data_IF_966274318641
#
_entry.id   IF_966274318641
#
_cell.length_a   1.000
_cell.length_b   1.000
_cell.length_c   1.000
_cell.angle_alpha   90.00
_cell.angle_beta   90.00
_cell.angle_gamma   90.00
#
_symmetry.space_group_name_H-M   'P 1'
#
loop_
_entity.id
_entity.type
_entity.pdbx_description
1 polymer ?
#
# COMPACT_ATOMS: atom_id res chain seq x y z
N UNK A 1 14.09 -41.17 -1.03
CA UNK A 1 15.76 -40.79 -1.25
C UNK A 1 15.83 -39.93 0.01
N UNK A 2 16.91 -39.91 0.39
CA UNK A 2 16.86 -39.60 1.73
C UNK A 2 17.13 -37.77 1.86
N UNK A 3 16.58 -37.45 2.73
CA UNK A 3 15.95 -36.30 2.85
C UNK A 3 17.05 -35.23 3.16
N UNK A 4 18.19 -35.44 3.56
CA UNK A 4 19.90 -34.97 3.12
C UNK A 4 20.24 -35.06 2.42
N UNK A 5 20.13 -35.74 1.23
CA UNK A 5 20.46 -36.16 0.09
C UNK A 5 19.98 -34.84 -0.99
N UNK A 6 18.74 -34.76 -0.90
CA UNK A 6 17.45 -34.39 -1.39
C UNK A 6 17.53 -32.60 -0.85
N UNK A 7 18.28 -32.19 0.15
CA UNK A 7 18.93 -31.32 0.49
C UNK A 7 20.04 -30.49 0.00
N UNK A 8 21.09 -31.45 0.11
CA UNK A 8 22.51 -30.94 -1.11
C UNK A 8 22.44 -30.92 -2.23
N UNK A 9 21.57 -31.71 -3.39
CA UNK A 9 21.17 -31.14 -4.46
C UNK A 9 20.63 -29.69 -4.39
N UNK A 10 19.71 -29.71 -4.13
CA UNK A 10 18.87 -28.24 -3.41
C UNK A 10 20.26 -27.10 -3.41
N UNK A 11 20.85 -27.35 -2.80
CA UNK A 11 22.14 -26.49 -2.28
C UNK A 11 23.13 -26.48 -3.96
N UNK A 12 23.23 -27.36 -4.33
CA UNK A 12 24.29 -28.11 -5.14
C UNK A 12 23.84 -26.95 -6.54
N UNK A 13 22.44 -26.91 -7.21
CA UNK A 13 21.72 -25.94 -7.95
C UNK A 13 21.86 -24.32 -7.75
N UNK A 14 21.39 -24.31 -6.33
CA UNK A 14 22.17 -23.20 -5.83
C UNK A 14 23.31 -22.60 -6.06
N UNK A 15 24.31 -23.52 -5.36
CA UNK A 15 25.97 -23.21 -5.52
C UNK A 15 26.25 -23.05 -7.16
N UNK A 16 25.59 -23.67 -8.40
CA UNK A 16 25.74 -23.22 -9.27
C UNK A 16 25.24 -22.43 -10.22
N UNK A 17 24.18 -21.43 -9.82
CA UNK A 17 23.29 -20.78 -9.99
C UNK A 17 24.46 -19.62 -9.59
N UNK A 18 25.19 -19.73 -8.54
CA UNK A 18 25.50 -18.26 -7.54
C UNK A 18 27.28 -18.46 -8.33
N UNK A 19 27.64 -19.20 -9.05
CA UNK A 19 28.99 -19.01 -9.42
C UNK A 19 28.98 -17.99 -11.03
N UNK A 20 27.44 -17.98 -11.62
CA UNK A 20 27.14 -17.84 -12.95
C UNK A 20 26.81 -16.03 -12.49
N UNK A 21 26.23 -15.58 -11.24
CA UNK A 21 26.33 -13.93 -11.06
C UNK A 21 27.81 -13.34 -11.01
N UNK A 22 27.09 -12.06 -11.29
CA UNK A 22 28.18 -11.23 -10.99
C UNK A 22 29.04 -10.93 -9.89
N UNK A 23 30.54 -10.11 -9.56
CA UNK A 23 31.26 -10.63 -8.63
C UNK A 23 30.87 -10.28 -6.97
N UNK A 24 29.80 -9.29 -7.28
CA UNK A 24 29.46 -8.76 -6.41
C UNK A 24 27.86 -9.46 -5.53
N UNK A 25 27.20 -9.72 -6.15
CA UNK A 25 26.30 -10.66 -5.75
C UNK A 25 26.45 -12.54 -5.55
N UNK A 26 28.03 -12.66 -6.73
CA UNK A 26 28.43 -13.92 -6.43
C UNK A 26 29.21 -14.12 -4.95
N UNK A 27 29.59 -13.17 -4.28
CA UNK A 27 30.30 -13.28 -2.85
C UNK A 27 28.84 -13.11 -1.94
N UNK A 28 27.95 -12.07 -2.19
CA UNK A 28 27.05 -12.24 -1.16
C UNK A 28 26.10 -13.55 -1.30
N UNK A 29 25.66 -14.20 -2.48
CA UNK A 29 25.05 -15.73 -2.48
C UNK A 29 26.34 -16.29 -2.00
N UNK A 30 27.15 -16.44 -1.89
CA UNK A 30 28.24 -18.08 -0.94
C UNK A 30 27.99 -17.14 0.29
N UNK A 31 27.85 -16.07 0.68
CA UNK A 31 28.17 -15.54 2.14
C UNK A 31 26.01 -15.89 2.73
N UNK A 32 25.56 -16.36 1.74
CA UNK A 32 24.24 -16.62 2.17
C UNK A 32 24.40 -18.27 2.22
N UNK A 33 24.77 -19.18 1.66
CA UNK A 33 24.88 -20.16 1.46
C UNK A 33 25.57 -20.69 2.59
N UNK A 34 26.60 -20.06 2.72
CA UNK A 34 27.73 -20.45 3.96
C UNK A 34 26.83 -20.37 5.64
N UNK A 35 25.45 -19.78 5.37
CA UNK A 35 24.62 -19.86 6.65
C UNK A 35 23.75 -20.59 6.39
N UNK A 36 23.89 -21.49 8.31
CA UNK A 36 22.66 -22.06 8.46
C UNK A 36 21.32 -22.07 8.45
N UNK A 37 20.48 -20.68 7.64
CA UNK A 37 19.54 -20.03 7.71
C UNK A 37 19.00 -20.96 6.90
N UNK A 38 19.53 -20.93 5.29
CA UNK A 38 18.78 -20.93 4.50
C UNK A 38 18.30 -22.52 4.15
N UNK A 39 19.67 -23.60 4.70
CA UNK A 39 19.74 -24.93 4.88
C UNK A 39 18.52 -25.43 5.86
N UNK A 40 18.44 -24.86 6.98
CA UNK A 40 17.00 -24.85 8.17
C UNK A 40 15.75 -24.76 7.52
N UNK A 41 15.82 -23.85 6.57
CA UNK A 41 14.22 -23.50 5.81
C UNK A 41 14.14 -24.15 4.98
N UNK A 42 14.98 -24.39 4.06
CA UNK A 42 15.35 -25.76 3.05
C UNK A 42 14.76 -27.62 3.47
N UNK A 43 15.35 -27.47 4.60
CA UNK A 43 15.05 -28.59 5.70
C UNK A 43 13.28 -28.33 6.10
N UNK A 44 13.29 -27.64 6.89
CA UNK A 44 11.44 -27.40 6.85
C UNK A 44 10.30 -27.66 5.98
N UNK A 45 10.96 -27.09 4.54
CA UNK A 45 9.97 -27.07 3.48
C UNK A 45 9.85 -28.10 3.17
N UNK A 46 10.76 -29.63 3.15
CA UNK A 46 11.00 -30.67 2.90
C UNK A 46 10.13 -31.72 3.99
N UNK A 47 9.98 -31.26 5.19
CA UNK A 47 8.89 -31.70 6.16
C UNK A 47 7.88 -31.37 6.15
N UNK A 48 7.58 -30.07 5.51
CA UNK A 48 5.83 -29.83 5.26
C UNK A 48 5.29 -30.64 4.03
N UNK A 49 6.11 -30.51 3.00
CA UNK A 49 5.81 -31.01 1.73
C UNK A 49 5.64 -32.43 2.13
N UNK A 50 5.08 -33.37 2.71
CA UNK A 50 4.63 -34.99 2.20
C UNK A 50 5.50 -35.32 0.57
N UNK A 51 6.69 -35.70 0.68
CA UNK A 51 7.44 -35.50 -0.87
C UNK A 51 7.39 -37.21 -1.15
N UNK A 52 5.67 -37.38 -1.67
CA UNK A 52 5.47 -38.65 -2.13
C UNK A 52 6.35 -38.52 -4.03
N UNK A 53 6.79 -37.36 -4.29
CA UNK A 53 7.34 -36.86 -5.13
C UNK A 53 9.14 -37.80 -5.19
N UNK A 54 9.07 -39.36 -6.08
CA UNK A 54 10.11 -39.68 -6.65
C UNK A 54 10.94 -39.11 -7.46
N UNK A 55 9.84 -38.11 -7.93
CA UNK A 55 10.76 -37.77 -9.61
C UNK A 55 11.54 -36.46 -9.44
N UNK A 56 12.56 -36.69 -10.07
CA UNK A 56 13.49 -35.42 -10.73
C UNK A 56 12.64 -34.15 -11.24
N UNK A 57 11.49 -33.63 -10.46
CA UNK A 57 10.90 -32.33 -11.15
C UNK A 57 11.61 -31.06 -10.76
N UNK A 58 12.44 -30.72 -11.65
CA UNK A 58 13.04 -29.62 -11.80
C UNK A 58 12.91 -28.36 -11.34
N UNK A 59 11.27 -28.15 -11.34
CA UNK A 59 9.97 -27.29 -11.42
C UNK A 59 9.42 -26.93 -10.40
N UNK A 60 9.17 -28.75 -9.64
CA UNK A 60 9.40 -28.78 -8.14
C UNK A 60 10.19 -28.18 -6.98
N UNK A 61 11.69 -28.90 -7.19
CA UNK A 61 12.86 -28.55 -6.60
C UNK A 61 13.02 -27.08 -7.06
N UNK A 62 12.65 -26.53 -7.91
CA UNK A 62 13.19 -24.50 -7.99
C UNK A 62 11.77 -24.40 -7.15
N UNK A 63 10.71 -24.35 -7.30
CA UNK A 63 9.39 -24.26 -6.04
C UNK A 63 10.17 -23.85 -4.43
N UNK A 64 10.36 -24.94 -4.24
CA UNK A 64 10.90 -25.50 -3.35
C UNK A 64 12.25 -24.68 -2.53
N UNK A 65 13.03 -24.22 -3.98
CA UNK A 65 13.70 -23.11 -2.96
C UNK A 65 13.34 -21.52 -3.33
N UNK A 66 12.64 -21.30 -4.19
CA UNK A 66 11.59 -20.13 -3.91
C UNK A 66 10.89 -20.10 -2.45
N UNK A 67 9.91 -21.01 -2.11
CA UNK A 67 9.59 -21.11 -1.08
C UNK A 67 10.56 -21.09 0.29
N UNK A 68 11.52 -21.29 0.45
CA UNK A 68 12.35 -21.50 1.85
C UNK A 68 13.20 -19.53 1.65
N UNK A 69 13.71 -19.62 0.09
CA UNK A 69 14.10 -18.13 0.25
C UNK A 69 12.83 -17.04 0.50
N UNK A 70 11.89 -17.27 0.67
CA UNK A 70 10.83 -16.07 0.94
C UNK A 70 10.24 -16.70 2.67
N UNK A 71 10.58 -17.46 3.38
CA UNK A 71 10.55 -17.91 4.53
C UNK A 71 12.05 -17.08 5.17
N UNK A 72 13.09 -17.32 4.30
CA UNK A 72 14.54 -17.17 5.14
C UNK A 72 13.93 -15.23 4.79
N UNK A 73 13.35 -14.46 4.14
CA UNK A 73 13.11 -13.38 4.52
C UNK A 73 12.21 -12.61 5.68
N UNK A 74 10.95 -13.83 5.67
CA UNK A 74 10.35 -13.22 6.72
C UNK A 74 11.03 -13.10 7.67
N UNK A 75 11.88 -14.91 8.28
CA UNK A 75 12.39 -15.17 9.79
C UNK A 75 13.41 -13.98 9.69
N UNK A 76 14.13 -13.20 8.76
CA UNK A 76 15.35 -12.49 8.79
C UNK A 76 15.21 -11.51 9.32
N UNK A 77 15.80 -11.12 10.90
CA UNK A 77 16.01 -10.43 11.76
C UNK A 77 17.31 -9.51 11.21
N UNK A 78 16.46 -7.48 11.28
CA UNK A 78 16.86 -6.85 10.27
C UNK A 78 16.43 -5.52 9.72
N UNK A 79 16.70 -4.45 9.75
CA UNK A 79 16.22 -3.08 8.60
C UNK A 79 15.43 -4.06 7.47
N UNK A 80 14.60 -3.15 7.07
CA UNK A 80 14.00 -3.45 5.80
C UNK A 80 14.93 -3.49 4.39
N UNK A 81 15.70 -2.65 4.69
CA UNK A 81 16.87 -2.03 3.61
C UNK A 81 18.05 -3.44 3.20
N UNK A 82 18.14 -4.19 4.86
CA UNK A 82 18.90 -5.61 4.62
C UNK A 82 18.10 -6.35 3.82
N UNK A 83 16.63 -6.73 4.09
CA UNK A 83 15.77 -7.37 3.58
C UNK A 83 15.36 -7.30 2.28
N UNK A 84 15.43 -6.21 1.60
CA UNK A 84 15.63 -6.14 0.65
C UNK A 84 16.67 -6.06 -0.32
N UNK A 85 17.64 -5.64 0.13
CA UNK A 85 19.37 -6.44 -0.17
C UNK A 85 19.34 -7.77 -0.69
N UNK A 86 18.95 -8.27 0.54
CA UNK A 86 18.57 -9.53 0.54
C UNK A 86 17.41 -10.38 -1.04
N UNK A 87 16.83 -9.82 -0.74
CA UNK A 87 15.65 -10.29 -1.94
C UNK A 87 16.15 -9.74 -3.37
N UNK A 88 16.53 -8.67 -3.81
CA UNK A 88 17.40 -8.44 -4.82
C UNK A 88 18.68 -9.67 -4.74
N UNK A 89 19.42 -9.79 -4.20
CA UNK A 89 20.29 -11.00 -4.50
C UNK A 89 19.09 -11.95 -4.88
N UNK A 90 18.31 -12.93 -3.94
CA UNK A 90 17.09 -13.80 -4.60
C UNK A 90 17.02 -13.69 -5.72
N UNK A 91 16.59 -12.58 -6.11
CA UNK A 91 15.67 -11.97 -7.40
C UNK A 91 16.47 -12.44 -8.49
N UNK A 92 17.74 -12.21 -8.34
CA UNK A 92 18.95 -12.47 -9.50
C UNK A 92 19.54 -13.64 -9.59
N UNK A 93 19.47 -14.43 -8.19
CA UNK A 93 19.85 -15.86 -8.44
C UNK A 93 18.51 -16.98 -9.06
N UNK A 94 17.32 -16.80 -8.70
CA UNK A 94 16.32 -17.30 -9.18
C UNK A 94 16.74 -16.76 -10.65
N UNK A 95 16.75 -15.65 -11.27
CA UNK A 95 16.69 -15.35 -12.98
C UNK A 95 17.62 -16.02 -13.57
N UNK A 96 18.95 -16.34 -12.86
CA UNK A 96 20.43 -17.43 -13.38
C UNK A 96 19.22 -18.55 -13.29
N UNK A 97 18.73 -19.18 -13.00
CA UNK A 97 18.31 -20.63 -12.61
C UNK A 97 16.90 -20.75 -13.51
N UNK A 98 16.63 -19.61 -13.90
CA UNK A 98 14.97 -19.57 -15.02
C UNK A 98 15.61 -19.25 -16.17
N UNK A 99 16.99 -18.69 -16.70
CA UNK A 99 17.56 -19.10 -17.56
C UNK A 99 18.19 -20.36 -18.17
N UNK A 100 18.91 -21.10 -17.35
CA UNK A 100 19.18 -21.96 -17.41
C UNK A 100 18.86 -23.17 -17.49
N UNK A 101 17.51 -23.90 -16.67
CA UNK A 101 16.41 -24.28 -16.71
C UNK A 101 15.30 -23.96 -17.74
N UNK A 102 15.13 -23.04 -18.16
CA UNK A 102 14.25 -22.68 -19.21
C UNK A 102 12.60 -22.69 -18.94
N UNK A 103 12.07 -22.49 -17.92
CA UNK A 103 11.01 -22.12 -17.29
C UNK A 103 10.81 -20.89 -16.09
N UNK A 104 9.65 -20.13 -16.06
CA UNK A 104 9.68 -19.33 -15.09
C UNK A 104 9.36 -20.10 -13.36
N UNK A 105 9.75 -19.17 -12.32
CA UNK A 105 10.02 -19.76 -11.18
C UNK A 105 9.31 -18.64 -10.21
N UNK A 106 8.49 -19.37 -9.36
CA UNK A 106 8.00 -18.32 -8.78
C UNK A 106 9.17 -17.09 -8.10
N UNK A 107 8.61 -15.81 -7.23
CA UNK A 107 9.54 -15.30 -6.72
C UNK A 107 8.79 -14.74 -5.42
N UNK A 108 10.02 -14.86 -4.47
CA UNK A 108 9.20 -14.26 -3.06
C UNK A 108 8.98 -12.87 -3.02
N UNK A 109 7.90 -12.54 -2.17
CA UNK A 109 7.44 -11.37 -2.24
C UNK A 109 8.33 -10.33 -1.93
N UNK A 110 8.61 -9.18 -2.56
CA UNK A 110 9.71 -7.81 -2.09
C UNK A 110 9.20 -7.88 -0.80
N UNK A 111 9.98 -7.48 0.01
CA UNK A 111 10.34 -6.74 1.68
C UNK A 111 9.07 -5.27 1.24
N UNK A 112 8.08 -4.66 1.52
CA UNK A 112 7.94 -3.42 1.50
C UNK A 112 8.28 -2.83 2.48
N UNK A 113 8.82 -1.94 1.81
CA UNK A 113 9.41 -0.58 2.39
C UNK A 113 7.83 0.37 2.96
N UNK A 114 7.64 0.39 3.73
CA UNK A 114 7.22 1.20 4.89
C UNK A 114 8.14 2.02 4.76
N UNK A 115 7.97 3.22 4.18
CA UNK A 115 8.60 4.32 4.17
C UNK A 115 8.82 4.26 5.77
N UNK A 116 10.19 5.73 6.24
CA UNK A 116 9.98 6.17 7.63
C UNK A 116 8.46 6.88 7.63
N UNK A 117 8.34 7.58 7.09
CA UNK A 117 7.24 8.55 6.93
C UNK A 117 6.08 7.70 7.64
N UNK A 118 5.52 6.60 6.81
CA UNK A 118 4.30 5.80 6.69
C UNK A 118 4.62 5.31 8.64
N UNK A 119 5.71 5.19 8.96
CA UNK A 119 6.21 4.18 10.32
C UNK A 119 5.43 5.50 11.17
N UNK A 120 6.40 6.15 10.88
CA UNK A 120 6.08 8.26 11.83
C UNK A 120 4.46 8.33 12.08
N UNK A 121 3.44 7.77 10.83
CA UNK A 121 2.03 8.46 10.60
C UNK A 121 1.29 7.70 10.98
N UNK A 122 1.88 6.19 11.29
CA UNK A 122 1.23 5.06 12.33
C UNK A 122 1.62 5.09 13.88
N UNK A 123 2.94 5.65 14.47
CA UNK A 123 2.96 5.66 15.46
C UNK A 123 2.36 7.26 15.94
N UNK A 124 2.26 7.97 15.12
CA UNK A 124 1.39 9.20 15.66
C UNK A 124 0.05 8.98 16.14
N UNK A 125 -0.55 8.19 14.78
CA UNK A 125 -2.02 7.44 15.16
C UNK A 125 -2.17 6.92 16.58
N UNK A 126 -0.91 5.94 16.49
CA UNK A 126 -0.94 4.89 17.59
C UNK A 126 -1.12 5.70 19.10
N UNK A 127 -0.62 6.58 19.31
CA UNK A 127 -0.29 7.64 20.42
C UNK A 127 -1.67 8.10 20.65
N UNK A 128 -2.73 8.43 20.15
CA UNK A 128 -3.56 8.93 19.90
C UNK A 128 -4.51 7.45 20.83
N UNK A 129 -4.35 6.60 20.41
CA UNK A 129 -5.45 5.67 20.64
C UNK A 129 -6.55 5.74 19.83
N UNK A 130 -7.65 4.69 20.41
CA UNK A 130 -8.86 4.76 19.44
C UNK A 130 -9.42 5.19 20.63
N UNK A 131 -9.11 6.15 21.70
CA UNK A 131 -10.51 6.30 22.67
C UNK A 131 -9.45 7.75 22.83
N UNK A 132 -8.37 8.20 22.65
CA UNK A 132 -7.77 9.77 22.78
C UNK A 132 -6.91 9.07 24.16
N UNK A 133 -7.07 8.70 24.49
CA UNK A 133 -6.23 8.29 26.24
C UNK A 133 -4.71 7.46 25.93
N UNK A 134 -4.34 7.31 24.74
CA UNK A 134 -3.25 6.65 24.40
C UNK A 134 -3.09 5.57 24.28
N UNK A 135 -1.84 4.59 24.04
CA UNK A 135 -1.65 3.49 23.58
C UNK A 135 -0.49 2.59 24.85
N UNK A 136 -0.81 0.86 24.80
CA UNK A 136 -0.06 0.64 25.72
C UNK A 136 1.51 0.30 24.78
N UNK A 137 2.83 0.02 25.19
CA UNK A 137 3.63 -0.44 24.27
C UNK A 137 3.83 -1.24 23.27
N UNK A 138 3.62 -2.31 24.07
CA UNK A 138 3.33 -3.32 23.59
C UNK A 138 2.60 -3.64 22.13
N UNK A 139 1.00 -3.29 21.97
CA UNK A 139 0.28 -2.85 20.77
C UNK A 139 1.10 -1.76 19.91
N UNK A 140 1.54 -0.82 20.23
CA UNK A 140 2.42 0.41 19.75
C UNK A 140 3.37 -0.89 18.86
N UNK A 141 4.22 -1.44 19.66
CA UNK A 141 5.07 -1.98 18.97
C UNK A 141 4.69 -2.97 17.56
N UNK A 142 4.20 -3.63 18.02
CA UNK A 142 3.11 -4.56 16.99
C UNK A 142 2.74 -3.83 15.63
N UNK A 143 2.19 -2.67 16.46
CA UNK A 143 1.51 -2.21 14.98
C UNK A 143 2.23 -1.56 14.12
N UNK A 144 3.45 -1.17 14.82
CA UNK A 144 4.20 -0.37 13.69
C UNK A 144 5.42 -1.16 13.72
N UNK A 145 5.33 -2.56 13.79
CA UNK A 145 6.52 -3.94 13.75
C UNK A 145 7.50 -3.34 14.36
N UNK A 146 8.17 -3.11 15.00
CA UNK A 146 9.20 -2.47 15.70
C UNK A 146 9.61 -3.15 16.96
N UNK A 147 10.72 -3.38 17.08
CA UNK A 147 11.18 -4.13 18.83
C UNK A 147 10.85 -2.48 19.81
N UNK A 148 10.76 -3.17 21.34
CA UNK A 148 10.55 -1.99 22.03
C UNK A 148 11.83 -1.08 21.94
N UNK A 149 12.91 -1.14 21.94
CA UNK A 149 14.81 -0.40 22.19
C UNK A 149 14.30 0.47 20.67
N UNK A 150 13.85 0.43 19.48
CA UNK A 150 13.45 1.08 18.33
C UNK A 150 12.19 2.01 18.87
N UNK A 151 11.04 1.28 19.33
CA UNK A 151 10.22 2.40 19.80
C UNK A 151 10.65 3.59 20.94
N UNK A 152 11.60 3.44 21.73
CA UNK A 152 12.33 4.14 22.60
C UNK A 152 13.24 5.19 21.69
N UNK A 153 13.59 5.52 21.12
CA UNK A 153 14.76 5.77 20.13
C UNK A 153 13.19 7.13 19.20
N UNK A 154 12.31 6.44 18.57
CA UNK A 154 11.53 6.94 18.17
C UNK A 154 10.41 8.05 18.82
N UNK A 155 10.26 7.62 19.91
CA UNK A 155 9.24 8.35 21.14
C UNK A 155 10.59 9.59 21.30
N UNK A 156 11.56 9.75 21.80
CA UNK A 156 12.90 10.68 21.71
C UNK A 156 12.84 11.48 20.42
N UNK A 157 13.29 10.66 19.38
CA UNK A 157 13.14 11.81 18.08
C UNK A 157 12.06 12.55 18.62
N UNK A 158 10.49 12.14 18.52
CA UNK A 158 9.10 13.05 18.53
C UNK A 158 8.91 13.68 19.68
N UNK A 159 9.66 13.98 20.47
CA UNK A 159 10.07 14.34 21.86
C UNK A 159 10.95 15.75 21.56
N UNK A 160 11.91 16.04 20.30
CA UNK A 160 12.87 16.73 19.80
C UNK A 160 13.91 16.49 20.91
N UNK A 161 14.12 15.34 21.55
CA UNK A 161 15.84 15.61 22.11
C UNK A 161 16.73 15.33 21.46
N UNK A 162 17.82 16.44 21.92
CA UNK A 162 19.17 17.57 21.36
C UNK A 162 19.95 16.05 20.48
N UNK A 163 19.99 15.15 20.94
CA UNK A 163 21.01 14.04 20.49
C UNK A 163 20.39 13.17 19.43
N UNK A 164 19.25 12.84 19.09
CA UNK A 164 18.87 12.07 18.29
C UNK A 164 18.40 13.27 16.72
N UNK A 165 18.57 12.71 15.85
CA UNK A 165 18.09 12.95 14.42
C UNK A 165 16.77 13.30 14.34
N UNK A 166 16.02 14.85 14.03
CA UNK A 166 14.45 15.10 14.51
C UNK A 166 13.63 13.97 13.48
N UNK A 167 12.78 13.36 13.33
CA UNK A 167 11.56 13.30 12.57
C UNK A 167 11.48 14.26 11.53
N UNK A 168 11.52 13.53 10.36
CA UNK A 168 11.12 14.53 9.33
C UNK A 168 10.00 14.00 8.22
N UNK A 169 8.94 15.03 7.89
CA UNK A 169 7.98 14.38 6.74
C UNK A 169 7.95 15.35 5.70
N UNK A 170 8.06 15.28 4.82
CA UNK A 170 7.93 16.26 3.21
C UNK A 170 9.11 17.37 3.54
N UNK A 171 10.21 16.69 4.38
CA UNK A 171 11.39 18.36 4.16
C UNK A 171 11.08 18.43 6.13
N UNK A 172 10.33 18.83 6.69
CA UNK A 172 10.03 19.44 7.56
C UNK A 172 10.03 18.60 8.87
N UNK A 173 10.85 19.44 9.78
CA UNK A 173 10.58 18.61 11.48
C UNK A 173 9.30 17.99 12.28
N UNK A 174 9.06 16.82 12.25
CA UNK A 174 7.96 16.78 13.39
C UNK A 174 8.78 16.68 14.33
N UNK A 175 7.88 16.95 15.89
CA UNK A 175 7.68 17.07 17.24
C UNK A 175 6.45 16.94 17.41
N UNK A 176 6.43 16.31 18.83
CA UNK A 176 5.35 16.46 19.86
C UNK A 176 6.05 16.08 21.40
N UNK A 177 4.93 16.61 22.37
CA UNK A 177 4.94 16.30 23.55
C UNK A 177 4.48 14.44 23.78
N UNK A 178 5.23 14.01 23.64
CA UNK A 178 4.78 12.51 24.04
C UNK A 178 4.68 12.33 25.59
N UNK A 179 3.86 12.02 26.21
CA UNK A 179 3.51 11.96 27.77
C UNK A 179 3.17 10.34 28.15
N UNK A 180 3.54 10.04 29.58
CA UNK A 180 3.25 8.97 30.14
C UNK A 180 2.01 9.19 31.12
N UNK A 181 0.81 8.27 31.10
CA UNK A 181 -0.07 8.06 31.85
C UNK A 181 0.23 6.45 32.18
N UNK A 182 -0.23 6.98 34.15
CA UNK A 182 -0.43 5.57 34.71
C UNK A 182 -2.26 4.84 34.92
N UNK A 183 -2.37 4.19 35.19
CA UNK A 183 -3.84 4.34 35.46
C UNK A 183 -3.88 2.02 36.08
N UNK A 184 -3.67 2.82 37.50
CA UNK A 184 -3.41 1.10 38.34
C UNK A 184 -1.48 0.66 38.07
N UNK A 185 -1.70 -0.53 37.48
CA UNK A 185 -0.48 -1.27 37.16
C UNK A 185 -0.10 -0.70 35.49
N UNK A 186 -1.02 -0.33 35.18
CA UNK A 186 -0.74 -0.13 33.25
C UNK A 186 0.23 1.07 32.78
N UNK A 187 0.57 1.11 31.80
CA UNK A 187 1.23 2.41 31.33
C UNK A 187 1.11 2.70 29.56
N UNK A 188 0.68 3.76 29.88
CA UNK A 188 -0.40 4.40 28.48
C UNK A 188 0.84 5.33 28.01
N UNK A 189 1.46 5.01 26.82
CA UNK A 189 2.04 6.30 26.30
C UNK A 189 1.05 7.49 25.39
N UNK A 190 0.62 8.36 25.45
CA UNK A 190 0.13 9.23 24.72
C UNK A 190 1.08 10.42 24.37
N UNK A 191 0.02 11.47 23.20
CA UNK A 191 -0.22 12.45 22.87
C UNK A 191 -0.67 13.59 23.24
N UNK A 192 -0.31 14.53 24.33
CA UNK A 192 -1.92 15.70 24.49
C UNK A 192 -2.04 16.38 23.66
N UNK A 193 -2.03 16.69 22.46
CA UNK A 193 -1.50 16.73 21.06
C UNK A 193 -2.70 16.25 20.42
N UNK A 194 -3.86 16.78 19.94
CA UNK A 194 -5.24 16.11 19.48
C UNK A 194 -5.13 16.25 18.31
N UNK A 195 -4.02 16.55 17.23
CA UNK A 195 -3.94 16.64 15.60
C UNK A 195 -2.82 15.63 15.69
N UNK A 196 -2.23 14.95 14.44
CA UNK A 196 -1.88 14.66 14.03
C UNK A 196 -0.49 15.63 13.76
N UNK A 197 0.65 15.08 14.17
CA UNK A 197 1.51 15.97 13.27
C UNK A 197 1.72 16.64 12.51
N UNK A 198 1.24 16.15 10.96
CA UNK A 198 0.80 16.05 10.01
C UNK A 198 0.22 17.38 9.51
N UNK A 199 -1.35 17.47 10.60
CA UNK A 199 -2.21 18.71 10.82
C UNK A 199 -1.48 19.11 11.96
N UNK A 200 -0.12 19.41 12.58
CA UNK A 200 0.06 20.53 13.63
C UNK A 200 0.68 21.77 13.06
N UNK A 201 0.68 21.69 11.55
CA UNK A 201 0.44 23.49 10.64
C UNK A 201 -0.57 24.35 10.51
N UNK A 202 -1.53 23.15 10.56
CA UNK A 202 -2.84 23.76 10.65
C UNK A 202 -3.84 23.82 12.28
N UNK A 203 -4.04 24.37 13.38
CA UNK A 203 -4.96 24.03 14.29
C UNK A 203 -5.85 24.08 13.54
N UNK A 204 -7.04 23.42 14.51
CA UNK A 204 -8.50 22.37 14.09
C UNK A 204 -9.22 23.99 13.37
N UNK A 205 -8.65 24.81 14.13
CA UNK A 205 -9.40 26.28 13.09
C UNK A 205 -9.37 26.32 11.84
N UNK A 206 -7.32 26.28 11.63
CA UNK A 206 -7.23 26.63 10.06
C UNK A 206 -7.41 25.83 8.92
N UNK A 207 -7.47 24.23 9.89
CA UNK A 207 -7.98 23.00 8.81
C UNK A 207 -9.32 23.37 8.78
N UNK A 208 -10.13 23.89 9.45
CA UNK A 208 -11.90 23.77 9.38
C UNK A 208 -12.05 25.00 8.60
N UNK A 209 -10.99 26.48 8.60
CA UNK A 209 -11.33 27.58 7.74
C UNK A 209 -10.55 27.22 6.40
N UNK A 210 -9.47 26.60 5.70
CA UNK A 210 -9.02 25.71 4.67
C UNK A 210 -10.43 24.81 4.29
N UNK A 211 -10.86 24.14 4.59
CA UNK A 211 -11.95 23.44 4.42
C UNK A 211 -13.16 23.89 4.03
N UNK A 212 -13.55 25.01 4.58
CA UNK A 212 -14.34 26.23 4.14
C UNK A 212 -14.09 26.68 3.02
N UNK A 213 -13.19 27.57 2.86
CA UNK A 213 -12.66 28.13 1.81
C UNK A 213 -12.68 27.33 0.76
N UNK A 214 -12.39 25.63 0.58
CA UNK A 214 -12.59 24.86 -0.19
C UNK A 214 -14.01 24.98 -0.64
N UNK A 215 -14.75 24.51 0.43
CA UNK A 215 -16.32 24.49 -0.49
C UNK A 215 -16.79 25.42 -1.10
N UNK A 216 -16.33 26.70 -0.18
CA UNK A 216 -16.46 28.43 -1.40
C UNK A 216 -16.74 28.17 -2.51
N UNK A 217 -15.38 27.43 -2.68
CA UNK A 217 -14.56 27.39 -3.97
C UNK A 217 -15.17 26.19 -5.15
N UNK A 218 -15.45 25.08 -3.70
CA UNK A 218 -16.83 24.32 -4.60
C UNK A 218 -17.87 24.92 -4.97
N UNK A 219 -18.61 25.91 -4.37
CA UNK A 219 -19.93 26.05 -4.48
C UNK A 219 -19.82 27.24 -6.02
N UNK A 220 -18.98 27.99 -5.63
CA UNK A 220 -18.24 29.70 -7.06
C UNK A 220 -17.71 28.79 -7.77
N UNK A 221 -17.47 27.74 -8.56
CA UNK A 221 -17.12 26.92 -9.64
C UNK A 221 -15.96 28.02 -10.39
N UNK A 222 -15.15 28.16 -9.24
CA UNK A 222 -13.72 29.48 -9.52
C UNK A 222 -12.79 28.82 -9.72
N UNK A 223 -12.30 27.91 -9.51
CA UNK A 223 -11.44 26.97 -9.72
C UNK A 223 -11.89 25.35 -9.56
N UNK A 224 -11.91 24.57 -10.46
CA UNK A 224 -12.53 23.26 -11.17
C UNK A 224 -13.52 22.42 -10.02
N UNK A 225 -14.29 22.27 -9.94
CA UNK A 225 -14.93 22.01 -8.31
C UNK A 225 -14.04 20.54 -8.07
N UNK A 226 -14.07 20.05 -8.80
CA UNK A 226 -13.29 18.13 -8.64
C UNK A 226 -11.87 18.68 -7.84
N UNK A 227 -11.09 19.86 -8.55
CA UNK A 227 -9.75 19.65 -7.68
C UNK A 227 -9.76 20.00 -6.10
N UNK A 228 -10.75 21.19 -6.23
CA UNK A 228 -11.18 21.76 -4.19
C UNK A 228 -12.16 20.94 -3.41
N UNK A 229 -12.89 19.50 -4.30
CA UNK A 229 -13.51 18.37 -3.39
C UNK A 229 -12.51 17.50 -3.06
N UNK A 230 -11.68 17.41 -4.14
CA UNK A 230 -10.72 16.59 -3.62
C UNK A 230 -9.68 16.71 -2.55
N UNK A 231 -8.92 18.12 -3.01
CA UNK A 231 -8.12 18.15 -1.78
C UNK A 231 -8.89 18.12 -0.62
N UNK A 232 -9.98 18.92 -0.45
CA UNK A 232 -11.02 18.62 0.75
C UNK A 232 -11.28 17.33 1.36
N UNK A 233 -11.30 16.23 0.55
CA UNK A 233 -11.79 14.72 0.71
C UNK A 233 -10.22 14.12 1.43
N UNK A 234 -9.25 14.77 0.68
CA UNK A 234 -8.15 14.23 1.03
C UNK A 234 -7.36 14.89 2.77
N UNK A 235 -7.75 16.27 2.58
CA UNK A 235 -7.57 16.49 4.42
C UNK A 235 -8.78 16.49 5.14
N UNK A 236 -9.81 15.97 5.33
CA UNK A 236 -11.04 15.49 5.95
C UNK A 236 -10.85 13.72 6.09
N UNK A 237 -10.32 13.04 5.11
CA UNK A 237 -10.09 11.60 5.37
C UNK A 237 -9.06 11.47 6.57
N UNK A 238 -7.78 12.04 6.50
CA UNK A 238 -6.86 12.20 7.57
C UNK A 238 -7.27 12.70 8.62
N UNK A 239 -8.44 13.56 9.07
CA UNK A 239 -8.07 13.82 10.47
C UNK A 239 -8.78 12.35 11.03
N UNK A 240 -8.45 12.68 12.55
CA UNK A 240 -8.81 11.96 13.43
C UNK A 240 -10.54 11.59 13.81
N UNK A 241 -11.25 10.82 14.12
CA UNK A 241 -12.70 10.98 14.43
C UNK A 241 -12.82 12.39 15.73
N UNK A 242 -12.02 12.24 16.56
CA UNK A 242 -12.10 13.63 17.86
C UNK A 242 -11.85 14.95 16.64
N UNK A 243 -10.82 15.17 15.71
CA UNK A 243 -10.60 16.34 15.16
C UNK A 243 -12.21 16.45 14.53
N UNK A 244 -12.75 15.48 13.31
CA UNK A 244 -13.78 15.54 12.60
C UNK A 244 -15.22 16.17 14.07
N UNK A 245 -15.23 15.48 15.05
CA UNK A 245 -16.37 16.14 16.28
C UNK A 245 -16.23 17.38 16.49
N UNK A 246 -14.86 17.54 16.46
CA UNK A 246 -14.69 18.84 17.26
C UNK A 246 -15.05 20.41 16.34
N UNK A 247 -14.67 20.23 14.62
CA UNK A 247 -14.88 20.70 13.52
C UNK A 247 -16.20 21.02 13.75
N UNK A 248 -17.31 20.04 13.74
CA UNK A 248 -18.35 20.09 13.83
C UNK A 248 -19.17 20.55 14.86
N UNK A 249 -18.86 20.14 16.18
CA UNK A 249 -19.40 21.00 17.02
C UNK A 249 -18.54 22.66 16.97
N UNK A 250 -17.75 22.69 16.85
CA UNK A 250 -17.23 24.12 16.99
C UNK A 250 -17.51 25.14 15.19
N UNK A 251 -18.10 24.89 14.50
CA UNK A 251 -18.28 25.32 12.97
C UNK A 251 -19.80 25.14 12.60
N UNK A 252 -20.57 23.71 12.77
CA UNK A 252 -21.77 23.45 12.07
C UNK A 252 -22.82 23.51 13.51
N UNK A 253 -22.51 23.37 14.64
CA UNK A 253 -23.36 22.72 15.73
C UNK A 253 -24.38 24.15 15.77
N UNK A 254 -25.57 23.89 16.10
CA UNK A 254 -26.25 25.17 16.65
C UNK A 254 -26.08 25.33 18.17
N UNK A 255 -25.03 24.86 18.93
CA UNK A 255 -24.17 25.17 20.68
C UNK A 255 -23.42 25.97 19.93
N UNK A 256 -22.60 26.71 18.79
CA UNK A 256 -21.99 27.18 18.43
C UNK A 256 -22.82 28.74 17.82
N UNK A 257 -23.86 28.67 17.92
CA UNK A 257 -24.85 30.13 17.91
C UNK A 257 -25.29 30.50 19.19
N UNK A 258 -24.92 29.70 20.54
CA UNK A 258 -25.60 29.94 21.58
C UNK A 258 -23.91 30.79 22.23
N UNK A 259 -23.10 30.88 21.83
CA UNK A 259 -21.63 31.61 22.34
C UNK A 259 -21.31 33.16 21.87
N UNK A 260 -21.79 33.08 20.46
CA UNK A 260 -21.59 34.53 19.87
C UNK A 260 -22.91 35.22 20.42
N UNK A 261 -23.10 36.14 20.85
CA UNK A 261 -24.56 36.61 21.27
C UNK A 261 -24.84 37.75 19.98
N UNK A 262 -25.55 37.87 19.04
CA UNK A 262 -26.08 38.96 18.07
C UNK A 262 -25.78 37.75 16.61
N UNK A 263 -27.01 37.47 16.16
CA UNK A 263 -27.37 36.59 15.08
C UNK A 263 -27.25 37.27 13.52
N UNK A 264 -26.06 36.99 12.60
CA UNK A 264 -26.71 37.14 11.07
C UNK A 264 -27.04 36.39 10.53
N UNK A 265 -28.22 36.54 9.43
CA UNK A 265 -28.78 35.48 8.96
C UNK A 265 -27.55 34.88 7.96
N UNK A 266 -26.59 35.33 7.62
CA UNK A 266 -25.70 34.99 6.60
C UNK A 266 -24.59 33.94 7.56
N UNK A 267 -24.58 34.61 8.68
CA UNK A 267 -23.53 33.48 9.34
C UNK A 267 -24.01 32.05 9.46
N UNK A 268 -25.91 31.96 9.75
CA UNK A 268 -26.49 30.74 9.81
C UNK A 268 -26.72 29.49 8.72
N UNK A 269 -26.66 30.83 7.83
CA UNK A 269 -26.74 30.05 5.91
C UNK A 269 -25.14 29.54 5.60
N UNK A 270 -24.63 30.60 6.32
CA UNK A 270 -22.97 29.75 5.93
C UNK A 270 -22.69 28.48 6.65
N UNK A 271 -23.39 27.90 8.27
CA UNK A 271 -23.02 27.55 8.53
C UNK A 271 -23.31 25.98 8.63
N UNK A 272 -25.11 26.59 7.67
CA UNK A 272 -25.72 25.15 7.19
C UNK A 272 -24.77 24.20 5.68
N UNK A 273 -24.41 25.35 5.41
CA UNK A 273 -23.96 25.70 3.83
C UNK A 273 -22.36 24.37 4.32
N UNK A 274 -22.00 24.63 5.13
CA UNK A 274 -20.30 24.04 5.56
C UNK A 274 -21.00 22.56 6.28
N UNK A 275 -21.64 22.45 6.76
CA UNK A 275 -22.07 21.19 7.18
C UNK A 275 -22.51 20.79 6.59
N UNK A 276 -23.34 20.43 5.35
CA UNK A 276 -23.77 19.85 4.14
C UNK A 276 -22.55 19.48 3.16
N UNK A 277 -21.75 20.47 3.18
CA UNK A 277 -20.52 20.39 2.84
C UNK A 277 -19.41 19.06 3.15
N UNK A 278 -19.34 19.27 4.20
CA UNK A 278 -18.58 18.26 5.56
C UNK A 278 -19.53 16.91 5.30
N UNK A 279 -20.82 16.52 5.62
CA UNK A 279 -21.50 15.52 5.22
C UNK A 279 -21.30 15.29 4.09
N UNK A 280 -21.20 15.56 2.99
CA UNK A 280 -20.81 15.30 1.60
C UNK A 280 -19.33 14.66 1.46
N UNK A 281 -18.54 15.25 2.21
CA UNK A 281 -16.54 14.83 2.44
C UNK A 281 -16.97 13.51 2.98
N UNK A 282 -17.75 13.22 4.24
CA UNK A 282 -17.70 11.78 5.31
C UNK A 282 -18.67 11.14 4.21
N UNK A 283 -19.17 11.18 3.53
CA UNK A 283 -20.12 10.27 2.57
C UNK A 283 -19.38 9.85 1.13
N UNK A 284 -18.69 10.84 0.63
CA UNK A 284 -17.49 10.38 0.21
C UNK A 284 -16.15 9.41 0.65
N UNK A 285 -15.93 9.55 1.97
CA UNK A 285 -15.42 8.55 2.30
C UNK A 285 -15.40 7.51 2.99
N UNK A 286 -16.85 6.95 3.00
CA UNK A 286 -17.62 5.99 3.26
C UNK A 286 -18.00 4.89 2.66
N UNK A 287 -18.29 6.18 0.95
CA UNK A 287 -19.42 5.17 -0.25
C UNK A 287 -18.21 5.53 -1.27
N UNK A 288 -16.87 5.27 -1.28
CA UNK A 288 -16.03 5.59 -1.84
C UNK A 288 -15.94 4.65 -3.35
N UNK A 289 -16.79 3.82 -3.53
CA UNK A 289 -17.40 3.39 -4.33
C UNK A 289 -18.92 3.68 -5.38
N UNK A 290 -19.06 4.11 -4.58
CA UNK A 290 -20.59 4.64 -5.11
C UNK A 290 -20.54 6.17 -6.14
N UNK A 291 -19.15 6.96 -5.23
CA UNK A 291 -18.98 8.28 -5.72
C UNK A 291 -18.42 7.76 -7.50
N UNK A 292 -17.46 6.45 -7.21
CA UNK A 292 -16.86 6.35 -8.56
C UNK A 292 -17.75 5.78 -9.91
N UNK A 293 -18.68 5.51 -9.22
CA UNK A 293 -19.86 5.03 -10.73
C UNK A 293 -21.00 6.43 -10.97
N UNK A 294 -20.99 7.68 -9.90
CA UNK A 294 -21.61 8.56 -10.40
C UNK A 294 -20.19 9.45 -11.02
N UNK A 295 -19.16 9.67 -10.71
CA UNK A 295 -18.39 9.62 -11.94
C UNK A 295 -17.87 9.26 -12.98
N UNK A 296 -18.16 8.07 -13.27
CA UNK A 296 -18.43 7.13 -14.73
C UNK A 296 -19.69 7.47 -15.40
N UNK A 297 -20.54 7.32 -14.54
CA UNK A 297 -22.31 8.47 -15.35
C UNK A 297 -21.80 9.56 -15.78
N UNK A 298 -20.92 10.47 -15.47
CA UNK A 298 -20.74 12.06 -15.40
C UNK A 298 -19.42 12.27 -16.49
N UNK A 299 -18.51 11.29 -16.51
CA UNK A 299 -17.80 11.07 -17.86
C UNK A 299 -18.32 10.20 -18.66
N UNK A 300 -19.34 9.45 -18.97
CA UNK A 300 -20.24 8.64 -20.34
C UNK A 300 -20.42 9.83 -20.78
N UNK A 301 -20.56 10.77 -20.16
CA UNK A 301 -21.34 12.35 -21.56
C UNK A 301 -19.93 13.00 -22.16
N UNK A 302 -18.77 12.17 -22.42
CA UNK A 302 -17.12 12.42 -22.89
C UNK A 302 -17.51 11.48 -23.90
N UNK A 303 -17.72 11.84 -25.13
CA UNK A 303 -17.57 10.93 -26.49
C UNK A 303 -16.55 10.05 -26.69
N UNK A 304 -15.21 10.15 -25.90
CA UNK A 304 -14.35 10.27 -26.16
C UNK A 304 -13.62 8.71 -26.01
N UNK A 305 -13.97 8.24 -24.79
CA UNK A 305 -13.57 6.88 -24.24
C UNK A 305 -13.34 6.90 -22.48
N UNK A 306 -12.81 5.83 -22.07
CA UNK A 306 -12.83 5.86 -20.44
C UNK A 306 -11.64 5.91 -20.22
N UNK A 307 -11.30 6.47 -19.28
CA UNK A 307 -9.88 7.02 -18.82
C UNK A 307 -9.14 5.14 -18.16
N UNK A 308 -7.96 4.77 -18.99
CA UNK A 308 -7.68 4.02 -18.68
C UNK A 308 -7.38 3.25 -17.22
N UNK A 309 -6.67 4.40 -16.63
CA UNK A 309 -7.20 4.19 -14.89
C UNK A 309 -8.15 3.90 -13.86
N UNK A 310 -9.24 4.44 -14.85
CA UNK A 310 -10.74 3.67 -14.12
C UNK A 310 -11.12 2.11 -14.88
N UNK A 311 -10.49 1.75 -16.15
CA UNK A 311 -10.61 0.38 -16.57
C UNK A 311 -10.00 -0.53 -15.78
N UNK A 312 -8.38 0.39 -15.01
CA UNK A 312 -7.70 -0.96 -14.09
C UNK A 312 -7.93 -0.20 -13.08
N UNK A 313 -8.83 0.18 -12.04
CA UNK A 313 -9.47 0.47 -10.82
C UNK A 313 -10.61 -0.49 -10.65
N UNK A 314 -11.37 -0.56 -11.77
CA UNK A 314 -12.46 -1.59 -11.42
C UNK A 314 -11.68 -3.45 -11.68
N UNK A 315 -10.70 -3.02 -12.31
CA UNK A 315 -9.79 -4.25 -12.23
C UNK A 315 -9.08 -4.72 -11.09
N UNK A 316 -9.63 -4.44 -10.15
CA UNK A 316 -9.23 -5.83 -8.90
C UNK A 316 -8.96 -6.89 -9.56
N UNK A 317 -10.13 -8.07 -10.78
CA UNK A 317 -9.84 -8.69 -11.52
C UNK A 317 -10.03 -8.95 -12.65
N UNK A 318 -9.71 -7.51 -13.46
CA UNK A 318 -9.58 -7.53 -15.24
C UNK A 318 -10.53 -7.75 -16.02
N UNK A 319 -10.81 -9.19 -15.39
CA UNK A 319 -12.05 -9.91 -16.63
C UNK A 319 -13.29 -9.71 -17.02
N UNK A 320 -14.01 -8.80 -16.31
CA UNK A 320 -15.14 -8.56 -16.32
C UNK A 320 -15.95 -8.06 -17.06
N UNK A 321 -15.34 -6.91 -17.42
CA UNK A 321 -16.23 -6.35 -18.54
C UNK A 321 -15.77 -6.42 -19.91
N UNK A 322 -16.40 -6.38 -21.15
CA UNK A 322 -15.81 -6.37 -22.53
C UNK A 322 -15.23 -4.64 -22.97
N UNK A 323 -14.21 -4.40 -23.43
CA UNK A 323 -13.31 -3.62 -23.95
C UNK A 323 -12.86 -2.99 -25.59
N UNK A 324 -13.11 -2.58 -26.02
CA UNK A 324 -12.16 -2.08 -27.40
C UNK A 324 -10.91 -1.52 -27.09
N UNK A 325 -9.86 -1.63 -27.04
CA UNK A 325 -8.20 -1.48 -26.55
C UNK A 325 -7.87 -0.98 -28.01
N UNK A 326 -7.11 0.34 -28.31
CA UNK A 326 -7.01 0.62 -29.33
C UNK A 326 -5.55 1.26 -28.84
N UNK A 327 -4.42 0.29 -29.56
CA UNK A 327 -2.89 0.49 -29.27
C UNK A 327 -2.30 1.65 -30.60
N UNK A 328 -1.01 1.96 -30.42
CA UNK A 328 -0.11 2.60 -31.61
C UNK A 328 -0.16 1.77 -32.76
N UNK A 329 0.17 0.49 -32.70
CA UNK A 329 0.11 -0.33 -33.80
C UNK A 329 -0.91 -1.55 -33.91
N UNK A 330 -1.57 -1.78 -33.46
CA UNK A 330 -2.82 -3.07 -32.77
C UNK A 330 -3.77 -2.38 -32.68
N UNK A 331 -5.22 -3.15 -32.82
CA UNK A 331 -6.40 -2.77 -32.39
C UNK A 331 -7.23 -4.04 -31.53
N UNK A 332 -7.52 -3.97 -30.67
CA UNK A 332 -8.47 -4.94 -29.61
C UNK A 332 -10.04 -5.02 -30.12
N UNK A 333 -10.44 -5.15 -30.92
CA UNK A 333 -11.84 -5.79 -30.93
C UNK A 333 -12.45 -6.59 -29.87
N UNK A 334 -13.83 -5.82 -28.90
CA UNK A 334 -14.34 -7.22 -27.53
C UNK A 334 -13.33 -8.00 -27.24
N UNK A 335 -12.22 -6.99 -26.34
CA UNK A 335 -11.42 -7.86 -25.67
C UNK A 335 -11.79 -8.06 -23.99
N UNK A 336 -11.37 -8.64 -23.37
CA UNK A 336 -11.00 -8.45 -21.80
C UNK A 336 -9.55 -8.38 -21.31
N UNK A 337 -9.34 -7.79 -20.56
CA UNK A 337 -7.52 -7.66 -20.04
C UNK A 337 -7.40 -8.15 -18.46
N UNK A 338 -6.30 -8.63 -18.21
CA UNK A 338 -5.22 -8.29 -16.98
C UNK A 338 -4.51 -8.21 -16.81
N UNK A 339 -3.83 -7.71 -15.34
CA UNK A 339 -2.84 -7.50 -14.64
C UNK A 339 -1.63 -8.80 -15.22
N UNK A 340 -0.70 -8.86 -16.16
CA UNK A 340 0.40 -9.50 -15.97
C UNK A 340 1.50 -9.42 -14.72
N UNK A 341 1.83 -7.88 -14.24
CA UNK A 341 2.21 -7.49 -13.20
C UNK A 341 1.90 -6.25 -12.98
N UNK A 342 2.12 -5.89 -11.34
CA UNK A 342 1.37 -4.85 -10.86
C UNK A 342 2.54 -4.18 -11.02
N UNK A 343 3.98 -4.21 -10.96
CA UNK A 343 4.77 -3.21 -10.93
C UNK A 343 5.92 -3.41 -12.32
N UNK A 344 6.26 -1.96 -12.23
CA UNK A 344 6.70 -1.93 -13.67
C UNK A 344 7.77 -3.11 -14.45
N UNK A 345 8.18 -2.66 -15.83
CA UNK A 345 7.41 -2.24 -16.49
C UNK A 345 5.19 -2.71 -16.85
N UNK A 346 4.57 -1.58 -16.85
CA UNK A 346 3.32 -2.10 -16.46
C UNK A 346 3.13 -2.76 -18.01
N UNK A 347 2.45 -4.27 -17.61
CA UNK A 347 2.01 -5.14 -19.16
C UNK A 347 0.74 -5.75 -18.41
N UNK A 348 0.01 -5.42 -19.52
CA UNK A 348 -1.33 -5.61 -19.61
C UNK A 348 -1.58 -7.21 -20.67
N UNK A 349 -2.29 -8.51 -20.30
CA UNK A 349 -2.46 -9.37 -20.85
C UNK A 349 -3.76 -9.29 -21.83
N UNK A 350 -4.08 -8.80 -22.77
CA UNK A 350 -5.32 -8.60 -23.71
C UNK A 350 -6.15 -10.05 -24.03
N UNK A 351 -6.91 -10.17 -24.01
CA UNK A 351 -7.71 -11.43 -24.52
C UNK A 351 -8.80 -11.17 -25.24
N UNK A 352 -9.10 -12.20 -26.21
CA UNK A 352 -9.92 -11.84 -27.12
C UNK A 352 -11.35 -12.67 -26.38
N UNK A 353 -12.68 -11.97 -27.06
CA UNK A 353 -13.84 -12.11 -25.97
C UNK A 353 -14.03 -14.13 -26.41
N UNK A 354 -14.34 -14.24 -27.49
CA UNK A 354 -14.37 -15.07 -27.76
C UNK A 354 -13.44 -16.64 -27.39
N UNK A 355 -11.67 -15.94 -27.46
CA UNK A 355 -10.95 -17.23 -26.45
C UNK A 355 -11.67 -17.02 -24.94
N UNK A 356 -12.30 -15.92 -24.38
CA UNK A 356 -12.50 -15.93 -23.13
C UNK A 356 -13.38 -16.99 -22.83
N UNK A 357 -14.37 -17.05 -23.49
CA UNK A 357 -15.95 -17.72 -23.76
C UNK A 357 -15.41 -18.78 -23.90
N UNK A 358 -14.26 -19.98 -24.60
CA UNK A 358 -14.13 -20.67 -24.67
C UNK A 358 -13.28 -21.58 -23.42
N UNK A 359 -12.40 -20.91 -22.60
CA UNK A 359 -11.50 -21.04 -22.08
C UNK A 359 -11.59 -20.87 -20.32
N UNK A 360 -12.66 -19.47 -20.28
CA UNK A 360 -12.76 -19.05 -18.52
C UNK A 360 -12.12 -18.76 -18.41
N UNK A 361 -12.87 -17.70 -17.40
CA UNK A 361 -11.58 -16.89 -16.12
C UNK A 361 -10.54 -17.75 -15.67
N UNK A 362 -11.12 -18.72 -15.04
CA UNK A 362 -9.95 -19.79 -13.90
C UNK A 362 -8.57 -20.26 -14.94
N UNK A 363 -9.04 -20.59 -16.14
CA UNK A 363 -7.95 -21.51 -16.74
C UNK A 363 -7.18 -20.04 -17.92
N UNK A 364 -7.77 -19.35 -17.65
CA UNK A 364 -6.66 -18.31 -18.52
C UNK A 364 -5.92 -17.31 -17.62
N UNK A 365 -6.45 -16.69 -16.06
CA UNK A 365 -5.77 -16.78 -15.10
C UNK A 365 -4.46 -17.56 -14.36
N UNK A 366 -4.47 -19.02 -14.41
CA UNK A 366 -3.97 -20.30 -14.29
C UNK A 366 -2.76 -20.14 -15.08
N UNK A 367 -3.13 -20.27 -16.35
CA UNK A 367 -1.86 -20.27 -17.37
C UNK A 367 -1.44 -18.87 -18.13
N UNK A 368 -1.84 -17.93 -17.40
CA UNK A 368 -1.39 -16.87 -18.05
C UNK A 368 -1.55 -16.51 -19.27
N UNK A 369 -2.64 -16.35 -19.91
CA UNK A 369 -2.85 -16.60 -21.42
C UNK A 369 -3.64 -15.16 -21.48
N UNK A 370 -3.06 -14.83 -22.96
CA UNK A 370 -3.17 -13.45 -23.55
C UNK A 370 -2.51 -12.54 -23.69
N UNK A 371 -2.42 -11.53 -25.26
CA UNK A 371 -1.65 -11.08 -25.67
C UNK A 371 -1.02 -10.11 -25.06
N UNK A 372 0.30 -9.58 -24.88
CA UNK A 372 0.98 -8.96 -23.82
C UNK A 372 1.29 -7.38 -24.80
N UNK A 373 0.78 -6.33 -24.04
CA UNK A 373 0.36 -5.15 -24.63
C UNK A 373 1.08 -4.13 -23.13
N UNK A 374 2.04 -3.16 -23.37
CA UNK A 374 2.53 -2.29 -22.78
C UNK A 374 1.47 -1.25 -22.31
N UNK A 375 1.53 -0.18 -21.28
CA UNK A 375 0.47 -0.31 -21.27
C UNK A 375 0.76 1.58 -21.83
N UNK A 376 2.25 2.17 -21.97
CA UNK A 376 2.09 3.23 -22.74
C UNK A 376 2.08 3.24 -24.22
N UNK A 377 1.89 1.81 -24.96
CA UNK A 377 1.52 1.82 -26.42
C UNK A 377 -0.10 1.98 -26.46
N UNK A 378 -0.91 1.73 -25.15
CA UNK A 378 -2.29 1.77 -24.94
C UNK A 378 -2.82 3.82 -25.37
N UNK A 379 -3.76 4.00 -26.56
CA UNK A 379 -3.98 5.11 -26.88
C UNK A 379 -5.37 5.36 -26.61
N UNK A 380 -6.43 4.27 -26.61
CA UNK A 380 -8.11 4.44 -26.16
C UNK A 380 -8.33 3.28 -25.46
N UNK A 381 -9.18 3.70 -24.83
CA UNK A 381 -10.07 2.10 -24.49
C UNK A 381 -11.32 2.72 -24.07
N UNK A 382 -12.53 1.75 -24.85
CA UNK A 382 -13.73 1.82 -24.69
C UNK A 382 -14.04 0.83 -24.31
N UNK A 383 -15.29 1.18 -23.56
CA UNK A 383 -16.54 0.08 -22.80
C UNK A 383 -17.39 -0.55 -24.13
N UNK A 384 -18.00 -1.55 -24.26
CA UNK A 384 -18.64 -2.45 -25.29
C UNK A 384 -20.07 -2.84 -24.58
#
# INVERSE_FOLDING_TARGET
>A
MDQDAKVERLLEMLRRAAEQLPEEESENAKRILSKKLLRKKLESELEIKDTDSQGDDLKADCGLISDAMGKTLDGQPGSIEHKQRLWEVFNVWLAVMEKEYGFSISRPLRPFLESEDGKLIQLLKGLHGTDGLGCEREPLCDTIGVKEKTLRTYLKRLNGDMEDEPWTLGGQRVSTDVKIRKDGRKRYTYTPDTLNPIVMQLNITQAAYLLKSLGIAYDSRCYGNELSADLAYGIWSQLSPYAKKRIREAYVSEDRVTRYVNRSEEEEKEAVAFGAFLDKMEWKAEHWVDEFFTETEMLNRYDDGIDLMLALKDARYGMEHVYTIQCKDKFFPKCRFYFVSRYQPFEIAVVDEAQYQKLGKEYILKEKIGERVMLDEILKVRYN
#
